data_IF_610114904013
#
_entry.id   IF_610114904013
#
_cell.length_a   1.000
_cell.length_b   1.000
_cell.length_c   1.000
_cell.angle_alpha   90.00
_cell.angle_beta   90.00
_cell.angle_gamma   90.00
#
_symmetry.space_group_name_H-M   'P 1'
#
loop_
_entity.id
_entity.type
_entity.pdbx_description
1 polymer ?
2 non-polymer ?
3 non-polymer ?
4 water ?
#
# COMPACT_ATOMS: atom_id res chain seq x y z
N UNK A 1 -19.04 -16.58 4.16
CA UNK A 1 -20.52 -16.62 4.07
C UNK A 1 -21.10 -15.26 3.64
N UNK A 2 -22.36 -15.31 3.24
CA UNK A 2 -23.05 -14.16 2.71
C UNK A 2 -23.93 -13.56 3.78
N UNK A 3 -23.67 -12.30 4.09
CA UNK A 3 -24.49 -11.52 5.00
C UNK A 3 -25.84 -11.25 4.33
N UNK A 4 -26.94 -11.31 5.10
CA UNK A 4 -28.27 -11.08 4.53
C UNK A 4 -28.35 -9.74 3.81
N UNK A 5 -28.95 -9.74 2.63
CA UNK A 5 -29.09 -8.52 1.81
C UNK A 5 -29.99 -7.45 2.45
N UNK A 6 -29.42 -6.25 2.73
CA UNK A 6 -30.23 -5.23 3.36
C UNK A 6 -31.39 -4.80 2.48
N UNK A 7 -32.54 -4.48 3.10
CA UNK A 7 -33.74 -4.03 2.39
C UNK A 7 -33.48 -3.01 1.28
N UNK A 8 -32.52 -2.10 1.47
CA UNK A 8 -32.35 -0.99 0.52
C UNK A 8 -31.51 -1.29 -0.70
N UNK A 9 -30.88 -2.46 -0.72
CA UNK A 9 -30.00 -2.85 -1.81
C UNK A 9 -30.76 -3.73 -2.81
N UNK A 10 -30.88 -3.27 -4.06
CA UNK A 10 -31.57 -4.07 -5.08
C UNK A 10 -30.73 -5.26 -5.51
N UNK A 11 -31.41 -6.37 -5.82
CA UNK A 11 -30.74 -7.63 -6.12
C UNK A 11 -29.85 -7.54 -7.35
N UNK A 12 -30.22 -6.69 -8.32
CA UNK A 12 -29.46 -6.62 -9.56
C UNK A 12 -28.07 -5.99 -9.38
N UNK A 13 -27.83 -5.43 -8.18
CA UNK A 13 -26.53 -4.80 -7.86
C UNK A 13 -25.59 -5.71 -7.07
N UNK A 14 -26.08 -6.88 -6.67
CA UNK A 14 -25.29 -7.82 -5.88
C UNK A 14 -24.21 -8.47 -6.76
N UNK A 15 -22.96 -8.41 -6.28
CA UNK A 15 -21.84 -9.08 -6.92
C UNK A 15 -20.96 -9.49 -5.76
N UNK A 16 -20.91 -10.78 -5.44
CA UNK A 16 -20.33 -11.21 -4.15
C UNK A 16 -18.81 -11.38 -4.18
N UNK A 17 -18.12 -10.27 -4.33
CA UNK A 17 -16.67 -10.23 -4.37
C UNK A 17 -16.07 -10.24 -2.93
N UNK A 18 -15.11 -11.12 -2.71
CA UNK A 18 -14.39 -11.21 -1.43
C UNK A 18 -13.00 -10.57 -1.52
N UNK A 19 -12.86 -9.36 -0.98
CA UNK A 19 -11.61 -8.64 -1.04
C UNK A 19 -10.42 -9.37 -0.40
N UNK A 20 -10.71 -10.32 0.51
CA UNK A 20 -9.64 -11.08 1.19
C UNK A 20 -9.25 -12.41 0.52
N UNK A 21 -10.05 -12.83 -0.46
CA UNK A 21 -9.83 -14.10 -1.16
C UNK A 21 -10.68 -14.08 -2.44
N UNK A 22 -10.32 -13.21 -3.42
CA UNK A 22 -11.12 -13.08 -4.61
C UNK A 22 -11.04 -14.32 -5.49
N UNK A 23 -12.13 -14.62 -6.19
CA UNK A 23 -12.28 -15.84 -7.01
C UNK A 23 -11.16 -16.08 -7.99
N UNK A 24 -10.73 -15.01 -8.63
CA UNK A 24 -9.81 -15.19 -9.73
C UNK A 24 -8.34 -15.01 -9.34
N UNK A 25 -8.04 -15.17 -8.05
CA UNK A 25 -6.70 -14.88 -7.48
C UNK A 25 -5.54 -15.54 -8.22
N UNK A 26 -5.74 -16.77 -8.71
CA UNK A 26 -4.66 -17.49 -9.35
C UNK A 26 -4.18 -16.81 -10.64
N UNK A 27 -5.02 -15.96 -11.23
CA UNK A 27 -4.67 -15.22 -12.44
C UNK A 27 -3.78 -14.03 -12.13
N UNK A 28 -3.63 -13.75 -10.84
CA UNK A 28 -2.88 -12.58 -10.33
C UNK A 28 -3.86 -11.66 -9.61
N UNK A 29 -3.39 -10.98 -8.55
CA UNK A 29 -4.34 -10.20 -7.74
C UNK A 29 -5.04 -9.03 -8.45
N UNK A 30 -4.28 -8.29 -9.24
CA UNK A 30 -4.85 -7.17 -9.99
C UNK A 30 -5.89 -7.73 -10.98
N UNK A 31 -5.53 -8.82 -11.65
CA UNK A 31 -6.49 -9.52 -12.56
C UNK A 31 -7.75 -9.97 -11.82
N UNK A 32 -7.59 -10.46 -10.60
CA UNK A 32 -8.73 -10.93 -9.79
C UNK A 32 -9.67 -9.78 -9.46
N UNK A 33 -9.10 -8.64 -9.05
CA UNK A 33 -9.90 -7.44 -8.81
C UNK A 33 -10.53 -6.86 -10.09
N UNK A 34 -9.81 -6.95 -11.21
CA UNK A 34 -10.31 -6.44 -12.49
C UNK A 34 -11.56 -7.20 -12.97
N UNK A 35 -11.91 -8.31 -12.33
CA UNK A 35 -13.18 -8.97 -12.67
C UNK A 35 -14.36 -8.03 -12.41
N UNK A 36 -14.17 -7.11 -11.46
CA UNK A 36 -15.16 -6.08 -11.18
C UNK A 36 -15.37 -5.07 -12.31
N UNK A 37 -14.51 -5.09 -13.32
CA UNK A 37 -14.65 -4.18 -14.45
C UNK A 37 -15.05 -4.91 -15.76
N UNK A 38 -15.52 -6.14 -15.64
CA UNK A 38 -16.06 -6.87 -16.81
C UNK A 38 -17.40 -6.26 -17.26
N UNK A 39 -17.77 -6.49 -18.52
CA UNK A 39 -18.87 -5.71 -19.12
C UNK A 39 -20.25 -5.90 -18.48
N UNK A 40 -20.43 -7.03 -17.81
CA UNK A 40 -21.71 -7.34 -17.18
C UNK A 40 -21.88 -6.67 -15.80
N UNK A 41 -20.79 -6.06 -15.30
CA UNK A 41 -20.74 -5.59 -13.90
C UNK A 41 -21.03 -4.08 -13.78
N UNK A 42 -22.04 -3.69 -12.96
CA UNK A 42 -22.38 -2.29 -12.72
C UNK A 42 -21.22 -1.46 -12.13
N UNK A 43 -21.29 -0.14 -12.31
CA UNK A 43 -20.28 0.80 -11.77
C UNK A 43 -20.12 0.70 -10.26
N UNK A 44 -21.23 0.43 -9.58
CA UNK A 44 -21.26 0.35 -8.12
C UNK A 44 -22.06 -0.89 -7.76
N UNK A 45 -21.42 -1.83 -7.07
CA UNK A 45 -22.08 -3.11 -6.71
C UNK A 45 -22.11 -3.30 -5.19
N UNK A 46 -22.97 -4.21 -4.72
CA UNK A 46 -23.00 -4.61 -3.31
C UNK A 46 -22.46 -6.02 -3.18
N UNK A 47 -21.52 -6.24 -2.30
CA UNK A 47 -21.13 -7.59 -2.01
C UNK A 47 -21.65 -8.05 -0.65
N UNK A 48 -22.09 -9.29 -0.57
CA UNK A 48 -22.55 -9.83 0.70
C UNK A 48 -21.42 -10.40 1.55
N UNK A 49 -20.20 -10.42 0.99
CA UNK A 49 -19.03 -10.93 1.69
C UNK A 49 -18.56 -9.93 2.73
N UNK A 50 -17.84 -10.45 3.71
CA UNK A 50 -17.18 -9.64 4.74
C UNK A 50 -18.14 -8.68 5.44
N UNK A 51 -19.35 -9.17 5.72
CA UNK A 51 -20.37 -8.39 6.40
C UNK A 51 -21.29 -7.54 5.53
N UNK A 52 -20.97 -7.40 4.24
CA UNK A 52 -21.78 -6.65 3.30
C UNK A 52 -21.28 -5.22 3.17
N UNK A 53 -21.00 -4.81 1.93
CA UNK A 53 -20.55 -3.44 1.66
C UNK A 53 -20.62 -3.11 0.18
N UNK A 54 -20.63 -1.81 -0.13
CA UNK A 54 -20.54 -1.39 -1.52
C UNK A 54 -19.10 -1.50 -2.05
N UNK A 55 -19.00 -1.65 -3.39
CA UNK A 55 -17.70 -1.48 -4.07
C UNK A 55 -17.88 -0.57 -5.29
N UNK A 56 -17.12 0.53 -5.33
CA UNK A 56 -17.04 1.36 -6.53
C UNK A 56 -16.02 0.71 -7.45
N UNK A 57 -16.38 0.50 -8.70
CA UNK A 57 -15.51 -0.32 -9.54
C UNK A 57 -14.79 0.48 -10.63
N UNK A 58 -15.07 1.78 -10.69
CA UNK A 58 -14.48 2.62 -11.74
C UNK A 58 -13.80 3.86 -11.18
N UNK A 59 -12.74 4.32 -11.86
CA UNK A 59 -11.95 5.48 -11.42
C UNK A 59 -12.80 6.72 -11.14
N UNK A 60 -13.79 6.97 -11.99
CA UNK A 60 -14.61 8.19 -11.82
C UNK A 60 -15.29 8.18 -10.45
N UNK A 61 -15.86 7.03 -10.08
CA UNK A 61 -16.62 6.93 -8.86
C UNK A 61 -15.70 6.94 -7.64
N UNK A 62 -14.59 6.21 -7.77
CA UNK A 62 -13.58 6.14 -6.71
C UNK A 62 -13.01 7.55 -6.38
N UNK A 63 -12.60 8.29 -7.40
CA UNK A 63 -12.12 9.66 -7.19
C UNK A 63 -13.20 10.55 -6.61
N UNK A 64 -14.41 10.49 -7.17
CA UNK A 64 -15.50 11.33 -6.66
C UNK A 64 -15.78 11.09 -5.18
N UNK A 65 -15.74 9.82 -4.77
CA UNK A 65 -16.02 9.47 -3.37
C UNK A 65 -14.88 9.91 -2.44
N UNK A 66 -13.64 9.76 -2.89
CA UNK A 66 -12.50 10.25 -2.11
C UNK A 66 -12.51 11.77 -1.97
N UNK A 67 -13.05 12.47 -2.96
CA UNK A 67 -13.13 13.93 -2.87
C UNK A 67 -14.21 14.39 -1.91
N UNK A 68 -15.30 13.64 -1.82
CA UNK A 68 -16.44 14.08 -1.05
C UNK A 68 -16.43 13.48 0.35
N UNK A 69 -15.60 14.05 1.23
CA UNK A 69 -15.48 13.54 2.62
C UNK A 69 -16.69 13.88 3.46
N UNK A 70 -17.51 14.83 3.00
CA UNK A 70 -18.74 15.12 3.71
C UNK A 70 -19.68 13.93 3.69
N UNK A 71 -19.84 13.29 2.54
CA UNK A 71 -20.66 12.07 2.46
C UNK A 71 -19.90 10.78 2.80
N UNK A 72 -18.64 10.70 2.41
CA UNK A 72 -17.88 9.45 2.55
C UNK A 72 -16.76 9.65 3.55
N UNK A 73 -17.01 9.29 4.82
CA UNK A 73 -16.10 9.59 5.92
C UNK A 73 -15.02 8.54 6.14
N UNK A 74 -13.83 9.02 6.56
CA UNK A 74 -12.69 8.16 6.91
C UNK A 74 -12.77 7.54 8.31
N UNK A 75 -13.83 7.85 9.04
CA UNK A 75 -13.96 7.40 10.44
C UNK A 75 -13.90 5.89 10.55
N UNK A 76 -14.42 5.20 9.53
CA UNK A 76 -14.48 3.73 9.53
C UNK A 76 -14.02 3.28 8.14
N UNK A 77 -12.68 3.28 7.88
CA UNK A 77 -12.18 3.11 6.52
C UNK A 77 -11.82 1.69 6.06
N UNK A 78 -11.83 0.74 6.99
CA UNK A 78 -11.54 -0.65 6.69
C UNK A 78 -12.81 -1.52 6.69
N UNK A 79 -12.84 -2.49 5.78
CA UNK A 79 -13.77 -3.63 5.78
C UNK A 79 -12.97 -4.80 6.39
N UNK A 80 -13.57 -5.60 7.29
CA UNK A 80 -14.97 -5.55 7.74
C UNK A 80 -15.25 -4.49 8.77
N UNK A 81 -16.52 -4.28 9.10
CA UNK A 81 -16.93 -3.20 10.01
C UNK A 81 -16.15 -3.19 11.34
N UNK A 82 -15.92 -4.37 11.95
CA UNK A 82 -15.17 -4.41 13.22
C UNK A 82 -13.77 -3.81 13.10
N UNK A 83 -13.12 -4.06 11.96
CA UNK A 83 -11.80 -3.51 11.65
C UNK A 83 -11.93 -2.00 11.52
N UNK A 84 -12.91 -1.56 10.73
CA UNK A 84 -13.11 -0.13 10.49
C UNK A 84 -13.44 0.61 11.78
N UNK A 85 -14.21 -0.01 12.66
CA UNK A 85 -14.53 0.62 13.95
C UNK A 85 -13.32 0.72 14.88
N UNK A 86 -12.52 -0.33 14.97
CA UNK A 86 -11.31 -0.34 15.79
C UNK A 86 -10.24 0.62 15.25
N UNK A 87 -10.25 0.85 13.93
CA UNK A 87 -9.20 1.63 13.26
C UNK A 87 -9.20 3.06 13.76
N UNK A 88 -8.11 3.52 14.38
CA UNK A 88 -8.06 4.93 14.87
C UNK A 88 -6.74 5.64 14.59
N UNK A 89 -6.03 5.19 13.56
CA UNK A 89 -4.73 5.76 13.23
C UNK A 89 -4.95 7.19 12.77
N UNK A 90 -3.91 8.01 12.93
CA UNK A 90 -3.97 9.44 12.58
C UNK A 90 -2.91 9.63 11.50
N UNK A 91 -3.27 10.35 10.41
CA UNK A 91 -4.52 11.07 10.17
C UNK A 91 -5.63 10.32 9.48
N UNK A 92 -5.43 9.03 9.18
CA UNK A 92 -6.29 8.27 8.27
C UNK A 92 -7.69 7.89 8.79
N UNK A 93 -7.89 8.03 10.10
CA UNK A 93 -9.24 7.80 10.70
C UNK A 93 -10.03 9.12 10.85
N UNK A 94 -9.44 10.22 10.41
CA UNK A 94 -10.04 11.55 10.57
C UNK A 94 -10.46 12.18 9.26
N UNK A 95 -11.54 12.97 9.26
CA UNK A 95 -11.89 13.80 8.12
C UNK A 95 -11.38 15.20 8.33
N UNK A 96 -11.21 15.94 7.22
CA UNK A 96 -11.09 17.38 7.40
C UNK A 96 -12.37 17.92 8.10
N UNK A 97 -12.26 19.02 8.85
CA UNK A 97 -11.05 19.83 9.10
C UNK A 97 -10.02 19.24 10.06
N UNK A 98 -10.47 18.39 11.01
CA UNK A 98 -9.61 17.91 12.08
C UNK A 98 -8.33 17.18 11.60
N UNK A 99 -8.47 16.43 10.50
CA UNK A 99 -7.37 15.71 9.92
C UNK A 99 -6.13 16.55 9.59
N UNK A 100 -6.34 17.76 9.06
CA UNK A 100 -5.28 18.49 8.38
C UNK A 100 -4.04 18.84 9.20
N UNK A 101 -4.24 19.24 10.46
CA UNK A 101 -3.14 19.64 11.34
C UNK A 101 -2.11 18.55 11.50
N UNK A 102 -2.55 17.30 11.40
CA UNK A 102 -1.63 16.19 11.62
C UNK A 102 -0.74 15.90 10.42
N UNK A 103 -1.18 16.32 9.23
CA UNK A 103 -0.41 16.03 8.03
C UNK A 103 0.95 16.70 8.05
N UNK A 104 1.03 17.95 8.53
CA UNK A 104 2.31 18.65 8.55
C UNK A 104 3.33 17.92 9.40
N UNK A 105 2.84 17.36 10.52
CA UNK A 105 3.75 16.66 11.42
C UNK A 105 4.28 15.39 10.78
N UNK A 106 3.39 14.63 10.16
CA UNK A 106 3.77 13.38 9.48
C UNK A 106 4.75 13.70 8.36
N UNK A 107 4.48 14.79 7.63
CA UNK A 107 5.41 15.23 6.60
C UNK A 107 6.83 15.54 7.09
N UNK A 108 6.95 15.99 8.33
CA UNK A 108 8.24 16.28 8.95
C UNK A 108 9.10 15.04 9.03
N UNK A 109 8.45 13.89 9.22
CA UNK A 109 9.23 12.67 9.48
C UNK A 109 9.37 11.73 8.28
N UNK A 110 8.50 11.87 7.29
CA UNK A 110 8.59 10.97 6.12
C UNK A 110 8.52 11.66 4.76
N UNK A 111 8.44 12.99 4.76
CA UNK A 111 8.33 13.80 3.53
C UNK A 111 9.66 14.06 2.83
N UNK A 112 9.62 14.90 1.79
CA UNK A 112 10.75 15.09 0.87
C UNK A 112 12.09 15.49 1.51
N UNK A 113 12.12 16.58 2.31
CA UNK A 113 13.43 16.94 2.87
C UNK A 113 14.12 15.78 3.62
N UNK A 114 13.33 14.96 4.32
CA UNK A 114 13.82 13.75 5.00
C UNK A 114 14.31 12.64 4.05
N UNK A 115 13.58 12.43 2.95
CA UNK A 115 14.01 11.50 1.91
C UNK A 115 15.37 11.95 1.35
N UNK A 116 15.48 13.25 1.08
CA UNK A 116 16.74 13.81 0.59
C UNK A 116 17.88 13.56 1.59
N UNK A 117 17.62 13.78 2.87
CA UNK A 117 18.56 13.46 3.94
C UNK A 117 19.03 12.00 3.89
N UNK A 118 18.08 11.07 3.77
CA UNK A 118 18.34 9.63 3.84
C UNK A 118 18.81 9.03 2.53
N UNK A 119 18.86 9.85 1.48
CA UNK A 119 19.15 9.38 0.14
C UNK A 119 20.41 8.51 0.06
N UNK A 120 21.46 8.93 0.76
CA UNK A 120 22.73 8.17 0.80
C UNK A 120 22.60 6.80 1.42
N UNK A 121 21.94 6.73 2.58
CA UNK A 121 21.72 5.46 3.28
C UNK A 121 20.84 4.52 2.46
N UNK A 122 19.81 5.07 1.82
CA UNK A 122 18.93 4.33 0.90
C UNK A 122 19.74 3.71 -0.25
N UNK A 123 20.44 4.56 -0.99
CA UNK A 123 21.39 4.09 -2.00
C UNK A 123 22.34 3.03 -1.49
N UNK A 124 23.05 3.33 -0.40
CA UNK A 124 24.04 2.42 0.17
C UNK A 124 23.45 1.05 0.60
N UNK A 125 22.24 1.07 1.17
CA UNK A 125 21.59 -0.19 1.58
C UNK A 125 21.23 -1.03 0.37
N UNK A 126 20.60 -0.42 -0.64
CA UNK A 126 20.21 -1.15 -1.86
C UNK A 126 21.44 -1.80 -2.50
N UNK A 127 22.51 -1.00 -2.65
CA UNK A 127 23.73 -1.49 -3.28
C UNK A 127 24.31 -2.65 -2.48
N UNK A 128 24.29 -2.53 -1.16
CA UNK A 128 24.84 -3.56 -0.28
C UNK A 128 24.08 -4.88 -0.37
N UNK A 129 22.75 -4.80 -0.26
CA UNK A 129 21.94 -6.01 -0.33
C UNK A 129 22.09 -6.67 -1.70
N UNK A 130 22.04 -5.89 -2.77
CA UNK A 130 22.10 -6.45 -4.14
C UNK A 130 23.46 -7.10 -4.40
N UNK A 131 24.54 -6.42 -4.00
CA UNK A 131 25.88 -6.97 -4.17
C UNK A 131 26.06 -8.28 -3.42
N UNK A 132 25.47 -8.38 -2.23
CA UNK A 132 25.48 -9.62 -1.48
C UNK A 132 24.76 -10.78 -2.20
N UNK A 133 23.67 -10.46 -2.89
CA UNK A 133 22.93 -11.48 -3.63
C UNK A 133 23.57 -11.82 -4.98
N UNK A 134 24.15 -10.81 -5.61
CA UNK A 134 24.65 -10.92 -6.99
C UNK A 134 25.40 -12.23 -7.33
N UNK A 135 26.43 -12.62 -6.53
CA UNK A 135 27.18 -13.81 -6.98
C UNK A 135 26.45 -15.13 -6.75
N UNK A 136 25.33 -15.10 -6.03
CA UNK A 136 24.60 -16.32 -5.72
C UNK A 136 23.85 -16.90 -6.91
N UNK A 137 23.45 -16.05 -7.86
CA UNK A 137 22.66 -16.49 -9.01
C UNK A 137 21.21 -16.87 -8.73
N UNK A 138 20.75 -16.54 -7.52
CA UNK A 138 19.39 -16.84 -7.07
C UNK A 138 19.08 -16.09 -5.78
N UNK A 139 17.79 -15.84 -5.55
CA UNK A 139 17.32 -15.28 -4.28
C UNK A 139 15.84 -15.56 -4.12
N UNK A 140 15.37 -15.40 -2.90
CA UNK A 140 13.93 -15.43 -2.62
C UNK A 140 13.64 -13.96 -2.45
N UNK A 141 13.20 -13.30 -3.52
CA UNK A 141 13.16 -11.84 -3.52
C UNK A 141 12.36 -11.21 -2.38
N UNK A 142 11.26 -11.85 -1.98
CA UNK A 142 10.44 -11.29 -0.89
C UNK A 142 11.21 -11.16 0.43
N UNK A 143 11.84 -12.25 0.90
CA UNK A 143 12.63 -12.14 2.12
C UNK A 143 14.04 -11.57 1.97
N UNK A 144 14.62 -11.68 0.80
CA UNK A 144 16.03 -11.28 0.64
C UNK A 144 16.21 -9.82 0.26
N UNK A 145 15.16 -9.17 -0.24
CA UNK A 145 15.29 -7.76 -0.61
C UNK A 145 14.02 -6.94 -0.35
N UNK A 146 12.89 -7.46 -0.82
CA UNK A 146 11.62 -6.69 -0.77
C UNK A 146 11.29 -6.30 0.68
N UNK A 147 11.51 -7.23 1.60
CA UNK A 147 11.36 -6.95 3.02
C UNK A 147 12.51 -6.14 3.62
N UNK A 148 13.77 -6.65 3.63
CA UNK A 148 14.81 -5.91 4.36
C UNK A 148 15.12 -4.51 3.83
N UNK A 149 15.00 -4.26 2.52
CA UNK A 149 15.35 -2.94 2.02
C UNK A 149 14.46 -1.80 2.62
N UNK A 150 13.15 -1.76 2.30
CA UNK A 150 12.32 -0.70 2.85
C UNK A 150 12.22 -0.79 4.37
N UNK A 151 12.14 -2.00 4.91
CA UNK A 151 11.91 -2.12 6.36
C UNK A 151 13.10 -1.61 7.18
N UNK A 152 14.32 -1.96 6.78
CA UNK A 152 15.52 -1.49 7.52
C UNK A 152 15.67 0.02 7.40
N UNK A 153 15.32 0.58 6.25
CA UNK A 153 15.26 2.01 6.07
C UNK A 153 14.29 2.61 7.06
N UNK A 154 13.08 2.02 7.16
CA UNK A 154 12.11 2.56 8.07
C UNK A 154 12.57 2.46 9.54
N UNK A 155 13.12 1.30 9.90
CA UNK A 155 13.60 1.10 11.27
C UNK A 155 14.73 2.09 11.63
N UNK A 156 15.56 2.44 10.64
CA UNK A 156 16.58 3.46 10.83
C UNK A 156 15.94 4.83 11.11
N UNK A 157 15.00 5.22 10.25
CA UNK A 157 14.30 6.51 10.38
C UNK A 157 13.58 6.63 11.71
N UNK A 158 13.02 5.49 12.16
CA UNK A 158 12.21 5.44 13.37
C UNK A 158 13.04 5.16 14.63
N UNK A 159 14.33 4.88 14.45
CA UNK A 159 15.25 4.54 15.57
C UNK A 159 14.80 3.30 16.33
N UNK A 160 14.33 2.30 15.59
CA UNK A 160 13.90 1.05 16.19
C UNK A 160 14.87 -0.08 15.82
N UNK A 161 15.12 -1.01 16.76
CA UNK A 161 16.09 -2.06 16.47
C UNK A 161 15.59 -3.07 15.45
N UNK A 162 16.48 -3.49 14.57
CA UNK A 162 16.16 -4.45 13.51
C UNK A 162 15.70 -5.78 14.06
N UNK A 163 16.16 -6.17 15.25
CA UNK A 163 15.66 -7.41 15.87
C UNK A 163 14.14 -7.42 16.12
N UNK A 164 13.51 -6.24 16.16
CA UNK A 164 12.06 -6.13 16.32
C UNK A 164 11.26 -6.40 15.02
N UNK A 165 11.95 -6.48 13.89
CA UNK A 165 11.26 -6.59 12.60
C UNK A 165 10.28 -7.77 12.50
N UNK A 166 10.70 -9.01 12.88
CA UNK A 166 9.72 -10.11 12.74
C UNK A 166 8.41 -9.87 13.49
N UNK A 167 8.49 -9.32 14.71
CA UNK A 167 7.31 -9.09 15.50
C UNK A 167 6.43 -8.03 14.83
N UNK A 168 7.03 -6.91 14.50
CA UNK A 168 6.28 -5.80 13.93
C UNK A 168 5.70 -6.15 12.56
N UNK A 169 6.44 -6.92 11.77
CA UNK A 169 5.96 -7.33 10.45
C UNK A 169 4.77 -8.27 10.60
N UNK A 170 4.82 -9.21 11.55
CA UNK A 170 3.69 -10.07 11.82
C UNK A 170 2.43 -9.26 12.16
N UNK A 171 2.55 -8.30 13.08
CA UNK A 171 1.43 -7.48 13.51
C UNK A 171 0.85 -6.65 12.37
N UNK A 172 1.72 -6.01 11.58
CA UNK A 172 1.24 -5.18 10.48
C UNK A 172 0.46 -6.02 9.48
N UNK A 173 0.98 -7.20 9.18
CA UNK A 173 0.32 -8.10 8.22
C UNK A 173 -1.07 -8.54 8.71
N UNK A 174 -1.26 -8.66 10.02
CA UNK A 174 -2.59 -9.03 10.55
C UNK A 174 -3.63 -7.94 10.30
N UNK A 175 -3.20 -6.69 10.13
CA UNK A 175 -4.13 -5.61 9.90
C UNK A 175 -4.55 -5.49 8.44
N UNK A 176 -3.73 -6.00 7.54
CA UNK A 176 -3.97 -5.84 6.10
C UNK A 176 -4.37 -7.16 5.40
N UNK A 177 -3.79 -8.28 5.86
CA UNK A 177 -4.03 -9.61 5.29
C UNK A 177 -4.09 -10.63 6.43
N UNK A 178 -5.11 -10.50 7.30
CA UNK A 178 -5.13 -11.35 8.50
C UNK A 178 -5.14 -12.82 8.11
N UNK A 179 -4.34 -13.61 8.83
CA UNK A 179 -4.38 -15.07 8.71
C UNK A 179 -5.42 -15.68 9.65
N UNK A 180 -6.09 -14.85 10.43
CA UNK A 180 -7.16 -15.29 11.31
C UNK A 180 -6.74 -15.50 12.74
N UNK A 181 -5.44 -15.50 13.00
CA UNK A 181 -4.92 -15.65 14.37
C UNK A 181 -5.17 -14.42 15.25
N UNK A 182 -5.41 -13.27 14.61
CA UNK A 182 -5.67 -12.03 15.33
C UNK A 182 -6.73 -11.22 14.64
N UNK A 183 -7.64 -10.62 15.42
CA UNK A 183 -8.54 -9.61 14.87
C UNK A 183 -7.71 -8.35 14.62
N UNK A 184 -8.24 -7.45 13.78
CA UNK A 184 -7.62 -6.14 13.57
C UNK A 184 -7.39 -5.45 14.91
N UNK A 185 -8.43 -5.41 15.75
CA UNK A 185 -8.36 -4.79 17.07
C UNK A 185 -7.21 -5.37 17.90
N UNK A 186 -7.06 -6.70 17.92
CA UNK A 186 -5.95 -7.29 18.70
C UNK A 186 -4.57 -6.91 18.17
N UNK A 187 -4.43 -6.90 16.84
CA UNK A 187 -3.16 -6.56 16.19
C UNK A 187 -2.82 -5.08 16.46
N UNK A 188 -3.83 -4.22 16.36
CA UNK A 188 -3.64 -2.77 16.63
C UNK A 188 -3.22 -2.57 18.06
N UNK A 189 -3.91 -3.24 18.98
CA UNK A 189 -3.56 -3.11 20.41
C UNK A 189 -2.16 -3.63 20.71
N UNK A 190 -1.74 -4.69 20.03
CA UNK A 190 -0.36 -5.17 20.17
C UNK A 190 0.67 -4.16 19.61
N UNK A 191 0.32 -3.48 18.52
CA UNK A 191 1.23 -2.46 17.99
C UNK A 191 1.34 -1.32 19.01
N UNK A 192 0.21 -0.93 19.58
CA UNK A 192 0.17 0.16 20.57
C UNK A 192 0.94 -0.25 21.83
N UNK A 193 0.82 -1.52 22.19
CA UNK A 193 1.56 -2.07 23.34
C UNK A 193 3.06 -1.91 23.12
N UNK A 194 3.51 -2.10 21.88
CA UNK A 194 4.91 -1.94 21.55
C UNK A 194 5.29 -0.48 21.67
N UNK A 195 4.45 0.40 21.12
CA UNK A 195 4.80 1.82 21.02
C UNK A 195 4.72 2.61 22.31
N UNK A 196 3.75 2.28 23.17
CA UNK A 196 3.49 3.11 24.37
C UNK A 196 4.77 3.45 25.20
N UNK A 197 5.59 2.44 25.57
CA UNK A 197 6.83 2.73 26.32
C UNK A 197 7.89 3.55 25.57
N UNK A 198 7.99 3.30 24.27
CA UNK A 198 8.98 3.97 23.41
C UNK A 198 8.63 5.45 23.32
N UNK A 199 7.34 5.74 23.10
CA UNK A 199 6.85 7.12 23.02
C UNK A 199 7.06 7.88 24.35
N UNK A 200 6.77 7.21 25.45
CA UNK A 200 7.01 7.79 26.77
C UNK A 200 8.47 8.14 26.97
N UNK A 201 9.37 7.19 26.66
CA UNK A 201 10.80 7.36 26.81
C UNK A 201 11.29 8.55 25.98
N UNK A 202 10.74 8.68 24.78
CA UNK A 202 11.23 9.72 23.85
C UNK A 202 10.62 11.10 24.04
N UNK A 203 9.51 11.18 24.76
CA UNK A 203 8.98 12.47 25.22
C UNK A 203 9.78 12.96 26.43
N UNK A 204 10.30 12.01 27.21
CA UNK A 204 11.18 12.33 28.34
C UNK A 204 12.56 12.76 27.88
N UNK A 205 13.16 11.98 26.98
CA UNK A 205 14.49 12.26 26.42
C UNK A 205 14.44 12.14 24.89
N UNK A 206 14.01 13.23 24.22
CA UNK A 206 13.86 13.28 22.76
C UNK A 206 15.18 13.00 22.04
N UNK A 207 15.11 12.20 20.97
CA UNK A 207 16.21 12.06 20.03
C UNK A 207 15.86 12.69 18.69
N UNK A 208 16.55 12.27 17.64
CA UNK A 208 16.34 12.83 16.29
C UNK A 208 15.54 11.90 15.36
N UNK A 209 15.14 10.74 15.87
CA UNK A 209 14.38 9.76 15.09
C UNK A 209 12.92 10.19 14.92
N UNK A 210 12.21 9.50 14.02
CA UNK A 210 10.84 9.84 13.68
C UNK A 210 9.87 9.78 14.84
N UNK A 211 10.01 8.78 15.71
CA UNK A 211 9.12 8.66 16.86
C UNK A 211 9.32 9.82 17.82
N UNK A 212 10.58 10.17 18.07
CA UNK A 212 10.92 11.35 18.89
C UNK A 212 10.27 12.61 18.29
N UNK A 213 10.41 12.78 16.98
CA UNK A 213 9.89 14.00 16.34
C UNK A 213 8.38 14.10 16.45
N UNK A 214 7.67 12.99 16.17
CA UNK A 214 6.22 13.01 16.25
C UNK A 214 5.79 13.23 17.71
N UNK A 215 6.40 12.48 18.62
CA UNK A 215 5.98 12.49 20.03
C UNK A 215 6.17 13.84 20.74
N UNK A 216 7.13 14.62 20.26
CA UNK A 216 7.44 15.95 20.84
C UNK A 216 6.95 17.05 19.92
N UNK A 217 6.12 16.67 18.95
CA UNK A 217 5.69 17.60 17.90
C UNK A 217 4.58 18.53 18.32
N UNK A 218 4.34 19.54 17.48
CA UNK A 218 3.18 20.38 17.65
C UNK A 218 2.20 20.20 16.49
N UNK A 219 0.93 20.32 16.78
CA UNK A 219 -0.06 20.32 15.68
C UNK A 219 -0.87 21.62 15.69
N UNK A 220 -0.74 22.36 14.59
CA UNK A 220 -1.24 23.73 14.52
C UNK A 220 -0.96 24.49 15.82
N UNK A 221 0.29 24.42 16.27
CA UNK A 221 0.78 25.31 17.33
C UNK A 221 0.50 24.86 18.75
N UNK A 222 -0.04 23.67 18.93
CA UNK A 222 -0.24 23.13 20.26
C UNK A 222 0.41 21.73 20.40
N UNK A 223 0.77 21.33 21.64
CA UNK A 223 1.47 20.04 21.79
C UNK A 223 0.63 18.83 21.42
N UNK A 224 1.24 17.90 20.70
CA UNK A 224 0.56 16.62 20.45
C UNK A 224 0.47 15.89 21.78
N UNK A 225 -0.62 15.16 21.95
CA UNK A 225 -0.79 14.30 23.12
C UNK A 225 -0.09 12.96 22.94
N UNK A 226 0.20 12.28 24.05
CA UNK A 226 0.77 10.93 23.96
C UNK A 226 -0.07 9.99 23.10
N UNK A 227 -1.39 10.07 23.27
CA UNK A 227 -2.37 9.24 22.57
C UNK A 227 -2.33 9.54 21.07
N UNK A 228 -2.33 10.82 20.73
CA UNK A 228 -2.22 11.19 19.32
C UNK A 228 -0.91 10.72 18.70
N UNK A 229 0.20 10.85 19.42
CA UNK A 229 1.51 10.49 18.90
C UNK A 229 1.50 8.97 18.63
N UNK A 230 0.87 8.24 19.54
CA UNK A 230 0.76 6.78 19.40
C UNK A 230 -0.03 6.38 18.13
N UNK A 231 -1.16 7.02 17.94
CA UNK A 231 -2.03 6.71 16.79
C UNK A 231 -1.40 7.15 15.46
N UNK A 232 -0.55 8.17 15.50
CA UNK A 232 0.23 8.54 14.31
C UNK A 232 1.41 7.58 14.06
N UNK A 233 2.15 7.21 15.12
CA UNK A 233 3.29 6.30 14.92
C UNK A 233 2.85 4.91 14.45
N UNK A 234 1.67 4.49 14.89
CA UNK A 234 1.13 3.20 14.48
C UNK A 234 0.93 3.18 12.97
N UNK A 235 0.37 4.28 12.45
CA UNK A 235 0.20 4.37 10.99
C UNK A 235 1.52 4.34 10.28
N UNK A 236 2.52 5.08 10.78
CA UNK A 236 3.82 5.11 10.13
C UNK A 236 4.47 3.72 10.06
N UNK A 237 4.31 2.93 11.12
CA UNK A 237 4.82 1.55 11.13
C UNK A 237 4.20 0.75 10.01
N UNK A 238 2.88 0.81 9.90
CA UNK A 238 2.20 0.08 8.84
C UNK A 238 2.70 0.52 7.47
N UNK A 239 2.81 1.84 7.26
CA UNK A 239 3.32 2.34 5.99
C UNK A 239 4.73 1.87 5.71
N UNK A 240 5.60 1.87 6.72
CA UNK A 240 6.98 1.46 6.54
C UNK A 240 7.12 -0.02 6.28
N UNK A 241 6.21 -0.80 6.84
CA UNK A 241 6.38 -2.26 6.82
C UNK A 241 5.58 -3.04 5.80
N UNK A 242 4.52 -2.45 5.22
CA UNK A 242 3.60 -3.24 4.39
C UNK A 242 3.08 -2.53 3.15
N UNK A 243 3.88 -1.66 2.55
CA UNK A 243 3.49 -1.01 1.30
C UNK A 243 4.53 -1.25 0.22
N UNK A 244 5.63 -0.52 0.30
CA UNK A 244 6.73 -0.67 -0.64
C UNK A 244 7.21 -2.12 -0.69
N UNK A 245 7.22 -2.76 0.47
CA UNK A 245 7.66 -4.14 0.57
C UNK A 245 6.91 -5.02 -0.45
N UNK A 246 5.60 -4.87 -0.50
CA UNK A 246 4.77 -5.66 -1.43
C UNK A 246 4.91 -5.17 -2.87
N UNK A 247 4.86 -3.86 -3.07
CA UNK A 247 4.97 -3.34 -4.42
C UNK A 247 6.28 -3.75 -5.14
N UNK A 248 7.39 -3.70 -4.44
CA UNK A 248 8.67 -4.16 -5.03
C UNK A 248 8.56 -5.57 -5.62
N UNK A 249 7.91 -6.47 -4.88
CA UNK A 249 7.71 -7.82 -5.40
C UNK A 249 6.86 -7.91 -6.66
N UNK A 250 5.76 -7.16 -6.72
CA UNK A 250 4.97 -7.13 -7.95
C UNK A 250 5.81 -6.67 -9.15
N UNK A 251 6.61 -5.63 -8.94
CA UNK A 251 7.41 -5.02 -9.99
C UNK A 251 8.50 -5.96 -10.48
N UNK A 252 9.18 -6.60 -9.54
CA UNK A 252 10.29 -7.50 -9.90
C UNK A 252 9.80 -8.82 -10.49
N UNK A 253 8.63 -9.28 -10.07
CA UNK A 253 7.97 -10.41 -10.75
C UNK A 253 7.72 -10.06 -12.23
N UNK A 254 7.14 -8.88 -12.47
CA UNK A 254 6.89 -8.46 -13.83
C UNK A 254 8.19 -8.39 -14.65
N UNK A 255 9.19 -7.73 -14.11
CA UNK A 255 10.47 -7.57 -14.84
C UNK A 255 11.12 -8.92 -15.11
N UNK A 256 10.98 -9.84 -14.17
CA UNK A 256 11.56 -11.18 -14.35
C UNK A 256 10.89 -11.90 -15.53
N UNK A 257 9.59 -11.65 -15.70
CA UNK A 257 8.76 -12.29 -16.74
C UNK A 257 8.83 -11.57 -18.08
N UNK A 258 9.43 -10.37 -18.10
CA UNK A 258 9.44 -9.53 -19.30
C UNK A 258 10.85 -9.04 -19.70
N UNK A 259 11.62 -9.92 -20.37
CA UNK A 259 12.95 -9.52 -20.88
C UNK A 259 12.96 -8.20 -21.68
N UNK A 260 11.93 -7.99 -22.49
CA UNK A 260 11.80 -6.79 -23.31
C UNK A 260 11.74 -5.52 -22.45
N UNK A 261 10.98 -5.57 -21.36
CA UNK A 261 10.88 -4.40 -20.49
C UNK A 261 12.17 -4.16 -19.71
N UNK A 262 12.85 -5.23 -19.26
CA UNK A 262 14.14 -5.05 -18.62
C UNK A 262 15.13 -4.40 -19.59
N UNK A 263 15.19 -4.94 -20.80
CA UNK A 263 16.13 -4.43 -21.82
C UNK A 263 15.95 -2.95 -22.06
N UNK A 264 14.68 -2.53 -22.11
CA UNK A 264 14.31 -1.13 -22.28
C UNK A 264 14.93 -0.25 -21.18
N UNK A 265 14.79 -0.66 -19.93
CA UNK A 265 15.38 0.11 -18.84
C UNK A 265 16.91 0.01 -18.75
N UNK A 266 17.47 -1.09 -19.24
CA UNK A 266 18.94 -1.29 -19.24
C UNK A 266 19.55 -0.32 -20.26
N UNK A 267 18.94 -0.30 -21.44
CA UNK A 267 19.39 0.57 -22.54
C UNK A 267 18.95 2.02 -22.38
N UNK A 268 17.81 2.25 -21.73
CA UNK A 268 17.26 3.59 -21.56
C UNK A 268 16.98 3.92 -20.07
N UNK A 269 18.06 3.97 -19.23
CA UNK A 269 17.83 4.14 -17.78
C UNK A 269 17.15 5.47 -17.38
N UNK A 270 17.13 6.46 -18.29
CA UNK A 270 16.43 7.72 -18.02
C UNK A 270 14.92 7.50 -17.91
N UNK A 271 14.45 6.34 -18.39
CA UNK A 271 13.03 6.02 -18.37
C UNK A 271 12.61 5.38 -17.04
N UNK A 272 13.55 5.13 -16.16
CA UNK A 272 13.22 4.46 -14.86
C UNK A 272 12.14 5.16 -14.02
N UNK A 273 12.26 6.49 -13.78
CA UNK A 273 11.17 7.21 -13.11
C UNK A 273 9.81 7.05 -13.79
N UNK A 274 9.74 7.11 -15.12
CA UNK A 274 8.48 6.88 -15.80
C UNK A 274 8.02 5.43 -15.64
N UNK A 275 8.97 4.50 -15.69
CA UNK A 275 8.68 3.07 -15.49
C UNK A 275 8.08 2.82 -14.09
N UNK A 276 8.67 3.47 -13.10
CA UNK A 276 8.14 3.45 -11.72
C UNK A 276 6.66 3.84 -11.69
N UNK A 277 6.33 4.96 -12.32
CA UNK A 277 4.96 5.44 -12.33
C UNK A 277 4.01 4.45 -13.02
N UNK A 278 4.44 3.91 -14.16
CA UNK A 278 3.62 2.95 -14.87
C UNK A 278 3.42 1.63 -14.09
N UNK A 279 4.48 1.18 -13.40
CA UNK A 279 4.40 -0.01 -12.53
C UNK A 279 3.45 0.27 -11.34
N UNK A 280 3.50 1.51 -10.85
CA UNK A 280 2.62 1.93 -9.73
C UNK A 280 1.16 1.86 -10.18
N UNK A 281 0.91 2.14 -11.46
CA UNK A 281 -0.44 2.01 -12.02
C UNK A 281 -0.85 0.54 -12.19
N UNK A 282 0.01 -0.24 -12.86
CA UNK A 282 -0.34 -1.59 -13.27
C UNK A 282 -0.40 -2.52 -12.07
N UNK A 283 0.49 -2.28 -11.11
CA UNK A 283 0.58 -3.16 -9.94
C UNK A 283 0.17 -2.46 -8.65
N UNK A 284 -0.80 -1.55 -8.80
CA UNK A 284 -1.45 -0.87 -7.67
C UNK A 284 -1.95 -1.95 -6.73
N UNK A 285 -1.97 -1.65 -5.44
CA UNK A 285 -2.13 -2.73 -4.45
C UNK A 285 -2.93 -2.40 -3.17
N UNK A 286 -3.43 -1.17 -3.04
CA UNK A 286 -4.19 -0.78 -1.84
C UNK A 286 -5.69 -0.70 -2.13
N UNK A 287 -6.49 -1.14 -1.16
CA UNK A 287 -7.93 -0.95 -1.26
C UNK A 287 -8.53 -0.68 0.10
N UNK A 288 -8.72 0.60 0.46
CA UNK A 288 -9.57 0.83 1.63
C UNK A 288 -10.85 1.55 1.22
N UNK A 289 -11.49 2.24 2.16
CA UNK A 289 -12.77 2.79 1.87
C UNK A 289 -13.23 3.79 2.88
N UNK A 290 -14.55 3.94 2.92
CA UNK A 290 -15.17 5.04 3.63
C UNK A 290 -16.51 4.58 4.19
N UNK A 291 -17.12 5.42 5.00
CA UNK A 291 -18.43 5.10 5.59
C UNK A 291 -19.39 6.24 5.28
N UNK A 292 -20.63 5.92 4.93
CA UNK A 292 -21.59 6.94 4.56
C UNK A 292 -22.07 7.70 5.80
N UNK A 293 -22.04 9.02 5.70
CA UNK A 293 -22.42 9.86 6.83
C UNK A 293 -23.93 10.14 6.86
N UNK A 294 -24.57 9.95 5.71
CA UNK A 294 -26.02 10.16 5.56
C UNK A 294 -26.50 9.33 4.39
N UNK A 295 -27.82 9.13 4.30
CA UNK A 295 -28.41 8.64 3.05
C UNK A 295 -27.98 9.54 1.90
N UNK A 296 -27.64 8.94 0.77
CA UNK A 296 -27.08 9.68 -0.33
C UNK A 296 -27.24 8.91 -1.63
N UNK A 297 -27.75 9.60 -2.64
CA UNK A 297 -27.93 9.01 -3.97
C UNK A 297 -26.68 9.30 -4.77
N UNK A 298 -25.95 8.23 -5.12
CA UNK A 298 -24.68 8.34 -5.78
C UNK A 298 -24.73 7.52 -7.06
N UNK A 299 -24.59 8.22 -8.18
CA UNK A 299 -24.62 7.59 -9.49
C UNK A 299 -25.83 6.67 -9.61
N UNK A 300 -26.98 7.20 -9.21
CA UNK A 300 -28.26 6.50 -9.37
C UNK A 300 -28.49 5.36 -8.41
N UNK A 301 -27.63 5.24 -7.40
CA UNK A 301 -27.75 4.21 -6.39
C UNK A 301 -27.99 4.83 -5.01
N UNK A 302 -28.98 4.30 -4.29
CA UNK A 302 -29.29 4.77 -2.94
C UNK A 302 -28.39 4.13 -1.88
N UNK A 303 -27.42 4.93 -1.42
CA UNK A 303 -26.56 4.53 -0.33
C UNK A 303 -27.18 4.97 0.97
N UNK A 304 -27.11 4.12 1.98
CA UNK A 304 -27.70 4.44 3.29
C UNK A 304 -26.66 4.85 4.31
N UNK A 305 -27.02 5.80 5.16
CA UNK A 305 -26.14 6.17 6.28
C UNK A 305 -25.59 4.95 7.01
N UNK A 306 -24.28 4.91 7.20
CA UNK A 306 -23.63 3.82 7.92
C UNK A 306 -23.17 2.70 7.00
N UNK A 307 -23.63 2.69 5.76
CA UNK A 307 -23.15 1.71 4.77
C UNK A 307 -21.66 1.94 4.57
N UNK A 308 -20.89 0.86 4.46
CA UNK A 308 -19.45 0.97 4.08
C UNK A 308 -19.30 0.86 2.57
N UNK A 309 -18.35 1.61 2.04
CA UNK A 309 -18.05 1.53 0.64
C UNK A 309 -16.56 1.34 0.45
N UNK A 310 -16.21 0.26 -0.24
CA UNK A 310 -14.85 0.00 -0.65
C UNK A 310 -14.62 0.82 -1.90
N UNK A 311 -13.52 1.57 -1.85
CA UNK A 311 -13.11 2.45 -2.91
C UNK A 311 -11.68 2.05 -3.30
N UNK A 312 -11.55 0.96 -4.07
CA UNK A 312 -10.24 0.38 -4.28
C UNK A 312 -9.30 1.32 -5.06
N UNK A 313 -8.30 1.87 -4.36
CA UNK A 313 -7.31 2.75 -5.00
C UNK A 313 -6.72 2.01 -6.21
N UNK A 314 -6.53 0.70 -6.04
CA UNK A 314 -6.06 -0.21 -7.09
C UNK A 314 -6.80 -0.08 -8.42
N UNK A 315 -8.12 0.09 -8.38
CA UNK A 315 -8.94 -0.08 -9.60
C UNK A 315 -8.93 1.12 -10.55
N UNK A 316 -8.62 2.31 -10.03
CA UNK A 316 -8.70 3.53 -10.87
C UNK A 316 -7.76 3.39 -12.08
N UNK A 317 -6.51 3.01 -11.82
CA UNK A 317 -5.47 2.89 -12.87
C UNK A 317 -5.67 1.69 -13.81
N UNK A 318 -6.44 0.69 -13.36
CA UNK A 318 -6.74 -0.49 -14.20
C UNK A 318 -8.00 -0.30 -15.04
N UNK A 319 -8.69 0.81 -14.80
CA UNK A 319 -9.97 1.08 -15.45
C UNK A 319 -9.65 1.50 -16.89
N UNK A 320 -10.10 0.72 -17.88
CA UNK A 320 -9.87 1.13 -19.26
C UNK A 320 -10.50 2.47 -19.66
N UNK A 321 -11.46 2.95 -18.87
CA UNK A 321 -11.96 4.31 -19.04
C UNK A 321 -10.90 5.36 -18.74
N UNK A 322 -9.92 5.02 -17.90
CA UNK A 322 -8.84 5.92 -17.54
C UNK A 322 -7.60 5.66 -18.39
N UNK A 323 -7.32 4.38 -18.70
CA UNK A 323 -6.12 4.02 -19.45
C UNK A 323 -6.40 2.93 -20.47
N UNK A 324 -6.16 3.25 -21.75
CA UNK A 324 -6.26 2.28 -22.84
C UNK A 324 -5.37 1.06 -22.55
N UNK A 325 -5.87 -0.12 -22.90
CA UNK A 325 -5.18 -1.40 -22.66
C UNK A 325 -4.54 -1.47 -21.27
N UNK A 326 -5.37 -1.34 -20.22
CA UNK A 326 -4.82 -1.08 -18.88
C UNK A 326 -3.94 -2.20 -18.33
N UNK A 327 -4.10 -3.43 -18.83
CA UNK A 327 -3.26 -4.51 -18.31
C UNK A 327 -1.90 -4.56 -19.00
N UNK A 328 -1.72 -3.79 -20.07
CA UNK A 328 -0.41 -3.72 -20.71
C UNK A 328 0.46 -2.70 -20.00
N UNK A 329 1.72 -3.08 -19.78
CA UNK A 329 2.74 -2.19 -19.21
C UNK A 329 3.47 -1.51 -20.35
N UNK A 330 3.37 -0.18 -20.38
CA UNK A 330 3.96 0.65 -21.43
C UNK A 330 4.68 1.82 -20.75
N UNK A 331 6.01 1.72 -20.68
CA UNK A 331 6.78 2.74 -19.99
C UNK A 331 6.68 4.10 -20.72
N UNK A 332 6.26 4.05 -21.99
CA UNK A 332 6.06 5.26 -22.80
C UNK A 332 4.60 5.75 -22.78
N UNK A 333 3.78 5.13 -21.93
CA UNK A 333 2.38 5.53 -21.78
C UNK A 333 2.26 7.05 -21.56
N UNK A 334 1.39 7.69 -22.34
CA UNK A 334 1.39 9.16 -22.43
C UNK A 334 0.82 9.91 -21.22
N UNK A 335 -0.31 9.43 -20.71
CA UNK A 335 -0.92 10.01 -19.53
C UNK A 335 -1.20 8.84 -18.58
N UNK A 336 -0.31 8.63 -17.63
CA UNK A 336 -0.46 7.53 -16.68
C UNK A 336 -1.41 7.99 -15.59
N UNK A 337 -2.63 7.47 -15.61
CA UNK A 337 -3.67 7.86 -14.70
C UNK A 337 -3.82 6.79 -13.64
N UNK A 338 -3.69 7.20 -12.38
CA UNK A 338 -3.90 6.27 -11.29
C UNK A 338 -4.22 6.97 -9.99
N UNK A 339 -4.69 6.19 -9.03
CA UNK A 339 -4.85 6.68 -7.65
C UNK A 339 -4.12 5.76 -6.68
N UNK A 340 -2.89 5.38 -7.04
CA UNK A 340 -2.19 4.36 -6.29
C UNK A 340 -1.79 4.84 -4.91
N UNK A 341 -1.48 6.14 -4.82
CA UNK A 341 -1.14 6.78 -3.56
C UNK A 341 -2.36 7.51 -2.96
N UNK A 342 -3.55 7.09 -3.39
CA UNK A 342 -4.79 7.65 -2.88
C UNK A 342 -5.25 8.87 -3.65
N UNK A 343 -6.25 9.54 -3.11
CA UNK A 343 -6.88 10.63 -3.80
C UNK A 343 -7.59 11.50 -2.79
N UNK A 344 -7.56 12.83 -3.02
CA UNK A 344 -8.29 13.73 -2.13
C UNK A 344 -7.43 14.18 -0.98
N UNK A 345 -8.04 14.43 0.18
CA UNK A 345 -7.32 15.04 1.31
C UNK A 345 -6.33 14.10 2.01
N UNK A 346 -6.48 12.80 1.76
CA UNK A 346 -5.58 11.82 2.38
C UNK A 346 -4.46 11.31 1.49
N UNK A 347 -4.12 12.06 0.44
CA UNK A 347 -3.01 11.66 -0.46
C UNK A 347 -1.79 11.21 0.36
N UNK A 348 -1.22 10.06 -0.03
CA UNK A 348 -0.07 9.49 0.66
C UNK A 348 1.05 10.48 0.97
N UNK A 349 1.45 10.56 2.24
CA UNK A 349 2.59 11.39 2.66
C UNK A 349 3.94 10.69 2.49
N UNK A 350 3.89 9.37 2.36
CA UNK A 350 5.09 8.55 2.18
C UNK A 350 5.52 8.37 0.74
N UNK A 351 4.79 8.99 -0.18
CA UNK A 351 4.98 8.67 -1.61
C UNK A 351 6.37 9.04 -2.18
N UNK A 352 7.01 10.06 -1.62
CA UNK A 352 8.32 10.47 -2.08
C UNK A 352 9.35 9.45 -1.61
N UNK A 353 9.19 8.97 -0.37
CA UNK A 353 10.02 7.89 0.13
C UNK A 353 9.83 6.63 -0.71
N UNK A 354 8.58 6.31 -1.02
CA UNK A 354 8.27 5.10 -1.78
C UNK A 354 8.90 5.19 -3.17
N UNK A 355 8.67 6.30 -3.87
CA UNK A 355 9.24 6.44 -5.20
C UNK A 355 10.76 6.35 -5.16
N UNK A 356 11.41 6.98 -4.17
CA UNK A 356 12.86 6.92 -4.08
C UNK A 356 13.32 5.48 -3.91
N UNK A 357 12.63 4.74 -3.03
CA UNK A 357 12.97 3.33 -2.82
C UNK A 357 12.79 2.48 -4.08
N UNK A 358 11.73 2.74 -4.84
CA UNK A 358 11.42 1.97 -6.05
C UNK A 358 12.46 2.27 -7.11
N UNK A 359 12.68 3.56 -7.33
CA UNK A 359 13.62 4.02 -8.38
C UNK A 359 15.06 3.56 -8.06
N UNK A 360 15.50 3.73 -6.82
CA UNK A 360 16.81 3.21 -6.42
C UNK A 360 16.94 1.71 -6.62
N UNK A 361 15.92 0.96 -6.22
CA UNK A 361 15.92 -0.50 -6.47
C UNK A 361 16.07 -0.86 -7.97
N UNK A 362 15.23 -0.26 -8.81
CA UNK A 362 15.28 -0.57 -10.25
C UNK A 362 16.66 -0.20 -10.83
N UNK A 363 17.15 0.99 -10.50
CA UNK A 363 18.44 1.41 -11.04
C UNK A 363 19.56 0.48 -10.57
N UNK A 364 19.60 0.19 -9.27
CA UNK A 364 20.74 -0.55 -8.71
C UNK A 364 20.67 -2.04 -8.97
N UNK A 365 19.45 -2.55 -9.08
CA UNK A 365 19.28 -3.96 -9.43
C UNK A 365 19.74 -4.17 -10.87
N UNK A 366 19.18 -3.37 -11.78
CA UNK A 366 19.43 -3.56 -13.22
C UNK A 366 20.88 -3.29 -13.62
N UNK A 367 21.58 -2.51 -12.80
CA UNK A 367 22.99 -2.15 -13.05
C UNK A 367 23.86 -3.38 -12.81
N UNK A 368 23.48 -4.16 -11.80
CA UNK A 368 24.28 -5.28 -11.29
C UNK A 368 23.81 -6.65 -11.78
N UNK A 369 22.50 -6.81 -11.86
CA UNK A 369 21.84 -8.07 -12.27
C UNK A 369 20.83 -7.72 -13.36
N UNK A 370 21.34 -7.40 -14.57
CA UNK A 370 20.46 -6.97 -15.64
C UNK A 370 19.54 -8.06 -16.18
N UNK A 371 19.98 -9.31 -16.06
CA UNK A 371 19.28 -10.42 -16.67
C UNK A 371 18.94 -11.47 -15.65
N UNK A 372 17.65 -11.58 -15.35
CA UNK A 372 17.16 -12.53 -14.37
C UNK A 372 15.77 -13.02 -14.79
N UNK A 373 15.37 -14.12 -14.19
CA UNK A 373 14.12 -14.82 -14.52
C UNK A 373 13.49 -15.41 -13.27
N UNK A 374 12.20 -15.77 -13.38
CA UNK A 374 11.57 -16.58 -12.35
C UNK A 374 12.25 -17.95 -12.35
N UNK A 375 12.47 -18.51 -11.17
CA UNK A 375 13.01 -19.87 -11.08
C UNK A 375 12.18 -20.81 -11.95
N UNK A 376 12.84 -21.65 -12.77
CA UNK A 376 12.12 -22.57 -13.65
C UNK A 376 11.10 -23.38 -12.88
N UNK A 377 9.89 -23.40 -13.41
CA UNK A 377 8.80 -24.19 -12.84
C UNK A 377 8.06 -23.56 -11.66
N UNK A 378 8.53 -22.43 -11.15
CA UNK A 378 7.87 -21.81 -10.00
C UNK A 378 6.54 -21.22 -10.42
N UNK A 379 5.55 -21.31 -9.54
CA UNK A 379 4.25 -20.68 -9.77
C UNK A 379 4.04 -19.59 -8.72
N UNK A 380 4.01 -18.34 -9.18
CA UNK A 380 3.92 -17.20 -8.24
C UNK A 380 2.48 -17.01 -7.77
N UNK A 381 2.32 -16.92 -6.46
CA UNK A 381 1.02 -16.81 -5.81
C UNK A 381 0.89 -15.45 -5.18
N UNK A 382 -0.22 -14.78 -5.46
CA UNK A 382 -0.51 -13.50 -4.81
C UNK A 382 -1.42 -13.67 -3.60
N UNK A 383 -1.57 -12.62 -2.81
CA UNK A 383 -2.48 -12.62 -1.66
C UNK A 383 -3.17 -11.26 -1.67
N UNK A 384 -4.43 -11.25 -1.26
CA UNK A 384 -5.28 -10.08 -1.37
C UNK A 384 -5.74 -9.60 -0.01
N UNK A 385 -6.02 -8.30 0.11
CA UNK A 385 -6.62 -7.75 1.35
C UNK A 385 -6.58 -6.25 1.25
N UNK A 386 -6.50 -5.54 2.38
CA UNK A 386 -6.34 -4.07 2.32
C UNK A 386 -5.11 -3.62 1.52
N UNK A 387 -4.00 -4.33 1.70
CA UNK A 387 -2.81 -4.21 0.84
C UNK A 387 -2.53 -5.62 0.31
N UNK A 388 -2.44 -5.74 -1.00
CA UNK A 388 -2.21 -7.02 -1.62
C UNK A 388 -0.71 -7.31 -1.73
N UNK A 389 -0.36 -8.57 -1.93
CA UNK A 389 1.07 -8.92 -1.93
C UNK A 389 1.40 -10.16 -2.72
N UNK A 390 2.66 -10.56 -2.61
CA UNK A 390 3.24 -11.69 -3.33
C UNK A 390 3.76 -12.65 -2.24
N UNK A 391 3.32 -13.91 -2.28
CA UNK A 391 3.71 -14.88 -1.22
C UNK A 391 5.22 -15.16 -1.20
N UNK A 392 5.79 -15.34 -2.39
CA UNK A 392 7.21 -15.69 -2.55
C UNK A 392 7.61 -15.43 -3.98
N UNK A 393 8.88 -15.09 -4.20
CA UNK A 393 9.37 -14.76 -5.54
C UNK A 393 10.78 -15.26 -5.76
N UNK A 394 10.92 -16.54 -6.15
CA UNK A 394 12.23 -17.10 -6.44
C UNK A 394 12.75 -16.65 -7.80
N UNK A 395 13.89 -15.98 -7.77
CA UNK A 395 14.54 -15.43 -8.96
C UNK A 395 15.84 -16.18 -9.20
N UNK A 396 16.20 -16.32 -10.46
CA UNK A 396 17.48 -16.93 -10.84
C UNK A 396 18.18 -16.11 -11.90
N UNK A 397 19.51 -16.24 -11.96
CA UNK A 397 20.30 -15.62 -13.01
C UNK A 397 21.65 -16.30 -13.08
N UNK A 398 22.35 -16.03 -14.17
CA UNK A 398 23.73 -16.49 -14.35
C UNK A 398 24.67 -15.42 -13.82
N UNK A 399 25.39 -15.73 -12.73
CA UNK A 399 26.36 -14.77 -12.15
C UNK A 399 27.36 -14.21 -13.17
N UNK A 400 27.65 -14.98 -14.22
CA UNK A 400 28.54 -14.52 -15.31
C UNK A 400 27.99 -13.31 -16.10
N UNK A 401 26.68 -13.07 -16.00
CA UNK A 401 26.08 -11.92 -16.68
C UNK A 401 26.01 -10.68 -15.77
N UNK A 402 26.50 -10.82 -14.55
CA UNK A 402 26.35 -9.75 -13.56
C UNK A 402 27.58 -8.84 -13.52
N UNK A 403 27.43 -7.71 -12.84
CA UNK A 403 28.48 -6.70 -12.74
C UNK A 403 28.57 -6.26 -11.30
N UNK A 404 29.77 -6.28 -10.72
CA UNK A 404 29.97 -5.67 -9.42
C UNK A 404 30.27 -4.17 -9.61
N UNK A 405 29.46 -3.34 -8.94
CA UNK A 405 29.70 -1.91 -8.78
C UNK A 405 29.68 -1.66 -7.26
#
# INVERSE_FOLDING_TARGET
NLAPLPPHVPEHLVFDFDMYNPSNLSAGVQEAWAVLQESNVPDLVWTRCNGGHWIATRGQLIREAYEDYRHFSSECPFIPREAGEAYDFIPTSMDPPEQRQFRALANQVVGMPVVDKLENRIQELACSLIESLRPQGQCNFTEDYAEPFPIRIFMLLAGLPEEDIPHLKYLTDQMTRPDGSMTFAEAKEALYDYLIPIIEQRRQKPGTDAISIVANGQVNGRPITSDEAKRMCGLLLVGGLDTVVNFLSFSMEFLAKSPEHRQELIERPERIPAACEELLRRFSLVADGRILTSDYEFHGVQLKKGDQILLPQMLSGLDERENACPMHVDFSRQKVSHTTFGHGSHLCLGQHLARREIIVTLKEWLTRIPDFSIAPGAQIQHKSGIVSGVQALPLVWDPATTKAVHHHHHH
#
